data_IF_548941473478
#
_entry.id   IF_548941473478
#
_cell.length_a   1.000
_cell.length_b   1.000
_cell.length_c   1.000
_cell.angle_alpha   90.00
_cell.angle_beta   90.00
_cell.angle_gamma   90.00
#
_symmetry.space_group_name_H-M   'P 1'
#
loop_
_entity.id
_entity.type
_entity.pdbx_description
1 polymer ?
#
# COMPACT_ATOMS: atom_id res chain seq x y z
N UNK A 1 9.23 -39.81 6.26
CA UNK A 1 9.57 -38.74 5.34
C UNK A 1 9.74 -37.45 5.25
N UNK A 2 10.67 -37.01 6.29
CA UNK A 2 11.02 -35.66 6.78
C UNK A 2 11.02 -34.64 5.71
N UNK A 3 9.63 -34.01 5.80
CA UNK A 3 10.05 -32.48 4.56
C UNK A 3 10.31 -31.21 5.63
N UNK A 4 12.14 -31.71 5.25
CA UNK A 4 13.22 -30.35 5.74
C UNK A 4 12.82 -28.82 4.58
N UNK A 5 12.50 -27.93 4.69
CA UNK A 5 12.67 -27.23 4.20
C UNK A 5 11.40 -27.11 3.10
N UNK A 6 10.52 -26.13 2.80
CA UNK A 6 9.97 -25.81 1.94
C UNK A 6 10.75 -25.05 1.42
N UNK A 7 10.73 -25.05 -0.12
CA UNK A 7 10.75 -24.41 -1.39
C UNK A 7 10.13 -23.23 -1.56
N UNK A 8 11.22 -22.53 -1.14
CA UNK A 8 11.11 -20.90 -1.66
C UNK A 8 10.62 -20.33 -2.88
N UNK A 9 9.72 -20.13 -3.22
CA UNK A 9 8.79 -19.51 -4.70
C UNK A 9 9.95 -18.40 -4.72
N UNK A 10 10.36 -18.59 -6.21
CA UNK A 10 10.86 -17.13 -7.12
C UNK A 10 10.85 -17.10 -8.02
N UNK A 11 10.71 -15.88 -8.35
CA UNK A 11 9.80 -15.38 -9.69
C UNK A 11 10.57 -14.35 -10.86
N UNK A 12 11.93 -14.47 -10.70
CA UNK A 12 12.89 -14.01 -11.31
C UNK A 12 12.95 -13.56 -12.90
N UNK A 13 11.45 -14.02 -13.48
CA UNK A 13 11.25 -14.02 -15.32
C UNK A 13 10.11 -13.03 -14.37
N UNK A 14 9.05 -13.14 -13.98
CA UNK A 14 7.89 -12.25 -13.97
C UNK A 14 8.14 -10.47 -14.11
N UNK A 15 7.05 -10.68 -15.52
CA UNK A 15 7.39 -9.10 -15.89
C UNK A 15 6.51 -7.98 -15.59
N UNK A 16 5.13 -8.80 -15.96
CA UNK A 16 4.01 -8.46 -14.92
C UNK A 16 2.74 -9.19 -13.84
N UNK A 17 2.07 -8.76 -13.20
CA UNK A 17 1.58 -9.23 -12.13
C UNK A 17 0.51 -8.10 -11.70
N UNK A 18 -1.23 -8.83 -12.54
CA UNK A 18 -2.28 -8.18 -12.40
C UNK A 18 -3.22 -9.18 -11.02
N UNK A 19 -3.41 -8.42 -9.87
CA UNK A 19 -4.36 -8.73 -9.05
C UNK A 19 -5.73 -8.37 -8.99
N UNK A 20 -6.34 -9.47 -8.89
CA UNK A 20 -8.23 -8.89 -9.34
C UNK A 20 -9.29 -9.88 -8.53
N UNK A 21 -9.71 -8.94 -7.40
CA UNK A 21 -11.03 -9.40 -6.65
C UNK A 21 -10.54 -10.61 -5.61
N UNK A 22 -8.62 -10.73 -5.35
CA UNK A 22 -8.67 -11.67 -3.96
C UNK A 22 -8.86 -10.85 -2.54
N UNK A 23 -10.54 -11.11 -2.08
CA UNK A 23 -10.85 -10.78 -1.42
C UNK A 23 -10.04 -11.17 0.20
N UNK A 24 -9.67 -12.63 -0.09
CA UNK A 24 -9.61 -12.77 1.37
C UNK A 24 -7.87 -12.81 1.47
N UNK A 25 -7.01 -12.58 0.38
CA UNK A 25 -5.38 -12.60 0.49
C UNK A 25 -5.51 -11.10 1.27
N UNK A 26 -4.54 -11.38 2.62
CA UNK A 26 -4.08 -10.85 3.37
C UNK A 26 -2.80 -9.90 2.43
N UNK A 27 -1.59 -10.63 2.48
CA UNK A 27 -0.51 -10.05 1.46
C UNK A 27 -0.52 -10.56 0.42
N UNK A 28 0.50 -10.18 -0.12
CA UNK A 28 0.48 -10.92 -1.93
C UNK A 28 1.95 -11.27 -1.91
N UNK A 29 3.20 -10.63 -1.21
CA UNK A 29 3.94 -11.78 -1.40
C UNK A 29 4.97 -11.75 -0.27
N UNK A 30 5.79 -12.74 0.18
CA UNK A 30 6.70 -12.69 1.06
C UNK A 30 7.85 -12.02 0.72
N UNK A 31 8.87 -11.24 1.98
CA UNK A 31 10.27 -10.66 1.60
C UNK A 31 10.84 -11.53 0.47
N UNK A 32 11.27 -12.67 0.86
CA UNK A 32 11.76 -13.63 -0.46
C UNK A 32 11.50 -13.51 -1.42
N UNK A 33 9.96 -13.53 -1.79
CA UNK A 33 9.86 -13.59 -3.32
C UNK A 33 9.66 -12.47 -3.58
N UNK A 34 9.92 -11.16 -3.05
CA UNK A 34 9.86 -9.52 -3.43
C UNK A 34 11.43 -9.16 -3.58
N UNK A 35 12.15 -9.99 -3.26
CA UNK A 35 13.34 -9.77 -3.60
C UNK A 35 14.02 -10.68 -5.10
N UNK A 36 13.06 -11.78 -5.39
CA UNK A 36 12.88 -12.23 -6.39
C UNK A 36 12.22 -11.60 -7.98
N UNK A 37 11.41 -10.58 -7.38
CA UNK A 37 10.67 -9.63 -8.81
C UNK A 37 11.74 -8.43 -9.48
N UNK A 38 13.00 -8.84 -9.63
CA UNK A 38 13.98 -7.74 -10.15
C UNK A 38 13.76 -7.43 -11.74
N UNK A 39 12.72 -8.22 -12.30
CA UNK A 39 12.48 -7.75 -13.50
C UNK A 39 10.88 -7.16 -13.91
N UNK A 40 10.42 -7.37 -12.44
CA UNK A 40 9.03 -7.28 -12.81
C UNK A 40 8.79 -5.74 -12.97
N UNK A 41 7.96 -5.13 -14.12
CA UNK A 41 8.07 -3.97 -14.73
C UNK A 41 6.64 -3.10 -14.16
N UNK A 42 5.51 -4.26 -14.70
CA UNK A 42 4.23 -3.70 -14.13
C UNK A 42 3.75 -4.56 -12.77
N UNK A 43 3.18 -3.71 -11.52
CA UNK A 43 2.28 -4.19 -11.07
C UNK A 43 0.60 -3.89 -10.74
N UNK A 44 -0.38 -4.55 -10.80
CA UNK A 44 -1.64 -4.23 -10.80
C UNK A 44 -2.14 -4.57 -9.66
N UNK A 45 -2.96 -4.32 -8.94
CA UNK A 45 -3.92 -4.60 -7.67
C UNK A 45 -4.92 -4.02 -7.53
N UNK A 46 -6.36 -4.56 -7.85
CA UNK A 46 -7.57 -3.99 -7.79
C UNK A 46 -8.66 -4.87 -7.24
N UNK A 47 -9.84 -4.93 -6.10
CA UNK A 47 -10.71 -5.03 -5.58
C UNK A 47 -10.14 -6.14 -4.84
N UNK A 48 -9.40 -6.02 -3.87
CA UNK A 48 -8.49 -6.92 -2.79
C UNK A 48 -8.83 -6.62 -1.32
N UNK A 49 -10.31 -7.00 -0.76
CA UNK A 49 -10.49 -5.86 0.28
C UNK A 49 -9.75 -6.41 1.35
N UNK A 50 -9.65 -7.81 2.18
CA UNK A 50 -8.68 -8.28 2.70
C UNK A 50 -7.06 -7.61 2.87
N UNK A 51 -6.82 -6.80 1.70
CA UNK A 51 -5.24 -6.72 1.37
C UNK A 51 -4.94 -6.24 2.68
N UNK A 52 -3.50 -6.44 3.82
CA UNK A 52 -3.33 -5.25 4.16
C UNK A 52 -2.14 -4.56 3.91
N UNK A 53 -1.09 -5.49 3.04
CA UNK A 53 -0.12 -4.89 2.79
C UNK A 53 0.26 -5.68 1.54
N UNK A 54 1.22 -5.42 0.59
CA UNK A 54 2.16 -5.77 -0.59
C UNK A 54 3.11 -6.85 -0.22
N UNK A 55 3.58 -6.40 0.49
CA UNK A 55 5.00 -7.44 0.81
C UNK A 55 5.04 -7.36 2.30
N UNK A 56 4.77 -8.81 2.47
CA UNK A 56 4.84 -9.05 4.00
C UNK A 56 6.44 -9.75 4.71
N UNK A 57 6.81 -9.25 6.01
CA UNK A 57 7.95 -10.18 6.15
C UNK A 57 7.62 -11.68 6.20
N UNK A 58 8.94 -12.15 6.24
CA UNK A 58 8.85 -13.90 5.97
C UNK A 58 7.78 -14.58 6.87
N UNK A 59 7.87 -14.17 8.10
CA UNK A 59 7.21 -14.51 9.26
C UNK A 59 5.73 -14.32 9.57
N UNK A 60 5.42 -13.80 8.79
CA UNK A 60 4.21 -12.87 9.16
C UNK A 60 2.88 -13.59 8.05
N UNK A 61 3.32 -14.04 7.56
CA UNK A 61 2.16 -15.23 6.32
C UNK A 61 1.37 -16.30 6.90
N UNK A 62 0.63 -16.34 6.80
CA UNK A 62 -0.56 -17.59 8.20
C UNK A 62 0.27 -18.89 7.67
N UNK A 63 0.11 -19.69 8.68
CA UNK A 63 0.51 -21.01 8.89
C UNK A 63 2.41 -21.34 8.90
N UNK A 64 3.00 -20.75 8.81
CA UNK A 64 4.46 -20.61 9.19
C UNK A 64 5.29 -19.87 10.42
N UNK A 65 5.29 -20.48 11.45
CA UNK A 65 6.43 -20.04 12.84
C UNK A 65 7.71 -20.71 11.95
N UNK A 66 8.17 -19.94 11.40
CA UNK A 66 9.47 -20.32 11.07
C UNK A 66 10.62 -19.74 11.92
N UNK A 67 11.17 -20.33 12.84
CA UNK A 67 12.41 -19.53 13.86
C UNK A 67 13.06 -18.57 13.26
N UNK A 68 13.57 -17.81 14.09
CA UNK A 68 14.34 -16.51 13.59
C UNK A 68 15.52 -16.78 13.63
N UNK A 69 15.97 -17.20 12.24
CA UNK A 69 17.57 -16.81 11.61
C UNK A 69 17.52 -15.12 11.68
N UNK A 70 17.96 -14.58 12.21
CA UNK A 70 18.84 -13.14 12.19
C UNK A 70 19.22 -13.07 10.49
N UNK A 71 18.43 -13.06 10.03
CA UNK A 71 18.80 -13.00 8.33
C UNK A 71 18.59 -11.44 8.37
N UNK A 72 19.53 -10.79 8.03
CA UNK A 72 20.03 -9.44 7.00
C UNK A 72 18.94 -9.05 6.85
N UNK A 73 18.10 -7.93 7.25
CA UNK A 73 17.39 -7.65 6.33
C UNK A 73 17.30 -6.87 5.49
N UNK A 74 18.06 -8.01 4.30
CA UNK A 74 18.30 -7.47 3.16
C UNK A 74 17.25 -6.22 2.51
N UNK A 75 17.89 -5.55 1.61
CA UNK A 75 17.01 -4.21 1.31
C UNK A 75 16.22 -4.98 -0.46
N UNK A 76 14.83 -4.53 -0.55
CA UNK A 76 14.23 -4.63 -1.36
C UNK A 76 14.26 -3.94 -2.88
N UNK A 77 14.56 -4.17 -3.67
CA UNK A 77 15.06 -3.38 -4.70
C UNK A 77 14.10 -3.50 -6.53
N UNK A 78 12.86 -2.94 -6.53
CA UNK A 78 12.52 -3.15 -7.58
C UNK A 78 12.66 -2.37 -8.97
N UNK A 79 14.23 -3.01 -9.48
CA UNK A 79 15.05 -2.33 -9.94
C UNK A 79 14.31 -2.25 -11.31
N UNK A 80 13.30 -2.60 -11.93
CA UNK A 80 12.69 -2.63 -13.38
C UNK A 80 11.46 -2.77 -13.40
N UNK A 81 10.69 -1.93 -12.27
CA UNK A 81 9.44 -1.44 -11.55
C UNK A 81 9.19 -0.49 -12.05
N UNK A 82 8.33 0.05 -13.33
CA UNK A 82 7.63 1.11 -14.09
C UNK A 82 6.64 2.04 -13.53
N UNK A 83 5.54 0.92 -13.35
CA UNK A 83 4.20 0.88 -13.31
C UNK A 83 3.68 0.22 -12.04
N UNK A 84 3.20 1.16 -10.84
CA UNK A 84 2.59 0.36 -9.54
C UNK A 84 0.94 1.24 -9.60
N UNK A 85 -0.14 0.13 -9.51
CA UNK A 85 -1.36 0.84 -9.41
C UNK A 85 -1.87 0.03 -8.58
N UNK A 86 -2.40 0.97 -7.52
CA UNK A 86 -3.33 0.11 -6.43
C UNK A 86 -4.55 0.74 -6.43
N UNK A 87 -5.84 -0.12 -6.34
CA UNK A 87 -7.27 0.46 -6.69
C UNK A 87 -8.10 -0.21 -5.88
N UNK A 88 -8.83 0.05 -4.93
CA UNK A 88 -10.18 -0.79 -4.40
C UNK A 88 -9.35 -1.38 -3.13
N UNK A 89 -8.63 -1.12 -2.25
CA UNK A 89 -8.16 -1.77 -1.43
C UNK A 89 -8.28 -1.52 0.14
N UNK A 90 -9.71 -1.81 0.38
CA UNK A 90 -9.89 -1.25 1.55
C UNK A 90 -9.49 -1.29 2.47
N UNK A 91 -8.59 -2.13 2.93
CA UNK A 91 -7.90 -2.64 4.13
C UNK A 91 -6.38 -2.53 4.05
N UNK A 92 -5.90 -1.77 2.82
CA UNK A 92 -4.41 -1.69 2.84
C UNK A 92 -4.08 -0.45 3.43
N UNK A 93 -3.05 -0.61 4.42
CA UNK A 93 -2.48 -0.12 5.17
C UNK A 93 -1.16 0.44 4.76
N UNK A 94 -0.39 -0.22 4.05
CA UNK A 94 0.44 0.09 3.16
C UNK A 94 1.49 -0.85 1.78
N UNK A 95 2.08 -0.40 1.25
CA UNK A 95 3.32 -1.52 0.44
C UNK A 95 3.75 -2.30 1.16
N UNK A 96 4.69 -1.66 2.01
CA UNK A 96 5.47 -2.82 2.93
C UNK A 96 5.68 -2.33 4.38
N UNK A 97 4.81 -3.12 5.82
CA UNK A 97 4.90 -2.62 7.16
C UNK A 97 6.22 -3.21 7.58
N UNK A 98 6.77 -4.31 7.16
CA UNK A 98 8.26 -4.88 7.70
C UNK A 98 9.59 -3.43 7.39
N UNK A 99 10.29 -3.07 8.51
CA UNK A 99 11.18 -2.35 8.64
C UNK A 99 12.28 -2.37 7.79
N UNK A 100 12.10 -2.69 6.25
CA UNK A 100 13.33 -3.11 5.30
C UNK A 100 13.82 -1.74 4.71
N UNK A 101 14.63 -1.55 3.91
CA UNK A 101 15.14 -0.94 3.31
C UNK A 101 14.12 -0.86 1.47
N UNK A 102 13.43 -0.03 1.58
CA UNK A 102 13.02 0.13 -0.42
C UNK A 102 13.77 0.79 -1.24
N UNK A 103 14.06 0.54 -2.49
CA UNK A 103 14.56 1.27 -3.19
C UNK A 103 13.43 1.05 -4.72
N UNK A 104 13.08 2.20 -5.63
CA UNK A 104 12.36 2.12 -6.88
C UNK A 104 12.96 3.08 -7.81
N UNK A 105 14.17 2.59 -8.59
CA UNK A 105 15.09 3.17 -9.58
C UNK A 105 14.24 3.55 -10.64
N UNK A 106 13.32 2.55 -11.02
CA UNK A 106 12.36 2.50 -12.37
C UNK A 106 11.15 3.19 -12.21
N UNK A 107 10.89 3.37 -10.94
CA UNK A 107 9.64 3.53 -11.03
C UNK A 107 9.47 5.17 -11.70
N UNK A 108 8.04 4.88 -12.56
CA UNK A 108 7.46 6.13 -13.48
C UNK A 108 6.19 6.91 -13.22
N UNK A 109 5.40 5.37 -12.55
CA UNK A 109 4.19 5.91 -12.33
C UNK A 109 3.40 5.41 -11.23
N UNK A 110 3.09 5.81 -10.19
CA UNK A 110 2.57 5.59 -9.31
C UNK A 110 0.94 6.00 -9.15
N UNK A 111 -0.08 5.12 -8.97
CA UNK A 111 -1.69 5.46 -9.28
C UNK A 111 -2.05 4.70 -7.91
N UNK A 112 -2.59 5.13 -6.83
CA UNK A 112 -3.60 4.70 -5.74
C UNK A 112 -4.89 5.74 -5.60
N UNK A 113 -5.88 4.55 -5.75
CA UNK A 113 -7.55 5.11 -5.83
C UNK A 113 -7.96 3.82 -5.26
N UNK A 114 -9.07 4.55 -4.06
CA UNK A 114 -9.55 3.66 -3.21
C UNK A 114 -9.16 2.97 -2.76
N UNK A 115 -8.59 3.95 -1.66
CA UNK A 115 -7.19 2.85 -0.39
C UNK A 115 -7.32 4.07 0.75
N UNK A 116 -8.29 4.13 1.23
CA UNK A 116 -8.58 4.99 2.81
C UNK A 116 -7.71 4.75 3.79
N UNK A 117 -7.61 3.14 3.57
CA UNK A 117 -6.57 3.06 5.10
C UNK A 117 -4.79 3.12 4.74
N UNK A 118 -4.82 3.61 3.14
CA UNK A 118 -3.34 3.50 3.23
C UNK A 118 -2.57 4.73 3.58
N UNK A 119 -2.02 4.73 4.87
CA UNK A 119 -1.44 6.07 5.59
C UNK A 119 0.09 6.28 5.06
N UNK A 120 0.76 4.76 4.78
CA UNK A 120 2.10 4.91 4.79
C UNK A 120 1.90 4.32 3.28
N UNK A 121 3.59 4.71 2.40
CA UNK A 121 3.62 4.14 1.01
C UNK A 121 4.42 2.66 1.16
N UNK A 122 5.42 3.00 2.63
CA UNK A 122 6.04 1.77 2.83
C UNK A 122 7.23 2.28 3.84
N UNK A 123 6.64 1.50 5.03
CA UNK A 123 7.86 1.67 6.62
C UNK A 123 9.19 1.05 5.85
N UNK A 124 10.12 1.95 6.39
CA UNK A 124 11.71 2.08 5.89
C UNK A 124 12.32 2.03 7.01
N UNK A 125 13.69 1.80 7.60
CA UNK A 125 14.25 1.98 8.71
C UNK A 125 15.26 2.98 8.26
N UNK A 126 15.84 3.27 6.93
CA UNK A 126 16.69 3.90 6.00
C UNK A 126 15.90 5.60 6.41
N UNK A 127 14.56 5.80 6.87
CA UNK A 127 13.84 6.83 6.60
C UNK A 127 13.39 7.01 4.96
N UNK A 128 14.49 7.32 3.94
CA UNK A 128 14.42 7.88 2.82
C UNK A 128 14.21 6.85 1.54
N UNK A 129 12.94 6.91 1.46
CA UNK A 129 12.75 6.18 -0.19
C UNK A 129 13.16 6.73 -1.06
N UNK A 130 14.23 5.74 -1.84
CA UNK A 130 14.79 6.59 -3.79
C UNK A 130 13.69 6.51 -4.45
N UNK A 131 13.42 7.47 -5.22
CA UNK A 131 12.70 7.27 -6.47
C UNK A 131 12.86 8.31 -7.54
N UNK A 132 14.51 8.61 -7.89
CA UNK A 132 14.30 8.92 -8.82
C UNK A 132 14.23 9.59 -10.07
N UNK A 133 13.30 8.61 -10.73
CA UNK A 133 12.43 8.80 -11.43
C UNK A 133 10.82 9.35 -11.70
N UNK A 134 10.89 9.14 -10.06
CA UNK A 134 9.08 9.67 -10.31
C UNK A 134 8.90 10.74 -9.76
N UNK A 135 8.28 11.74 -10.38
CA UNK A 135 8.38 13.61 -10.90
C UNK A 135 6.83 13.43 -10.12
N UNK A 136 5.43 12.69 -9.63
CA UNK A 136 4.89 12.77 -9.49
C UNK A 136 3.66 11.80 -9.47
N UNK A 137 2.66 11.87 -8.82
CA UNK A 137 1.22 10.68 -8.42
C UNK A 137 0.69 10.58 -8.41
N UNK A 138 -0.59 9.71 -8.83
CA UNK A 138 -2.25 10.25 -8.91
C UNK A 138 -2.89 9.16 -7.89
N UNK A 139 -3.45 10.51 -7.12
CA UNK A 139 -4.33 9.73 -5.65
C UNK A 139 -5.61 10.09 -6.02
N UNK A 140 -6.11 8.74 -5.66
CA UNK A 140 -8.21 9.39 -5.96
C UNK A 140 -8.66 10.02 -6.73
N UNK A 141 -7.95 10.65 -7.91
CA UNK A 141 -8.57 10.96 -9.24
C UNK A 141 -8.03 12.73 -9.43
N UNK A 142 -7.52 12.79 -7.96
CA UNK A 142 -6.76 14.03 -8.25
C UNK A 142 -5.84 14.60 -9.45
N UNK A 143 -5.63 15.63 -9.60
CA UNK A 143 -4.56 16.19 -10.90
C UNK A 143 -3.29 15.48 -9.70
N UNK A 144 -2.23 15.47 -10.90
CA UNK A 144 -0.73 14.78 -10.84
C UNK A 144 -0.65 16.07 -9.50
N UNK A 145 -0.11 14.92 -8.52
CA UNK A 145 0.58 15.72 -7.09
C UNK A 145 2.03 15.51 -7.47
N UNK A 146 2.50 16.16 -7.36
CA UNK A 146 4.06 16.78 -7.32
C UNK A 146 5.27 16.15 -6.47
N UNK A 147 5.60 15.43 -6.58
CA UNK A 147 6.55 14.88 -5.05
C UNK A 147 7.75 16.46 -4.75
N UNK A 148 7.78 17.06 -5.39
CA UNK A 148 9.07 18.57 -4.81
C UNK A 148 9.67 18.03 -3.81
N UNK A 149 10.74 16.88 -4.15
CA UNK A 149 11.80 16.80 -3.44
C UNK A 149 11.37 15.75 -2.50
N UNK A 150 10.24 15.69 -1.51
CA UNK A 150 9.37 15.08 -1.04
C UNK A 150 9.45 13.82 -0.87
N UNK A 151 9.73 12.76 0.08
CA UNK A 151 9.48 11.11 0.00
C UNK A 151 8.06 10.96 -0.28
N UNK A 152 7.96 9.28 -0.70
CA UNK A 152 6.56 8.70 -0.95
C UNK A 152 5.93 8.82 0.21
N UNK A 153 6.38 8.81 1.52
CA UNK A 153 5.49 8.23 2.49
C UNK A 153 5.08 9.99 2.98
N UNK A 154 5.70 10.93 2.71
CA UNK A 154 5.21 11.89 3.26
C UNK A 154 4.42 12.66 2.66
N UNK A 155 4.41 12.62 1.39
CA UNK A 155 3.65 13.02 0.15
C UNK A 155 2.20 12.12 0.76
N UNK A 156 1.90 10.95 0.48
CA UNK A 156 0.93 10.49 0.79
C UNK A 156 0.00 10.31 2.20
N UNK A 157 1.16 10.48 3.96
CA UNK A 157 0.35 10.86 4.91
C UNK A 157 -0.22 12.38 4.62
N UNK A 158 0.32 13.27 4.01
CA UNK A 158 -0.49 14.69 3.97
C UNK A 158 -1.67 14.36 3.06
N UNK A 159 -1.15 13.70 1.87
CA UNK A 159 -2.41 13.21 1.28
C UNK A 159 -3.85 13.02 2.07
N UNK A 160 -3.76 11.74 2.09
CA UNK A 160 -4.61 10.82 3.11
C UNK A 160 -4.97 11.16 4.29
N UNK A 161 -3.98 12.37 5.23
CA UNK A 161 -4.68 13.03 6.23
C UNK A 161 -5.38 14.36 6.33
N UNK A 162 -5.23 15.10 5.19
CA UNK A 162 -6.10 16.24 4.34
C UNK A 162 -7.56 15.59 3.96
N UNK A 163 -7.41 14.63 3.34
CA UNK A 163 -8.65 13.74 3.04
C UNK A 163 -9.64 13.29 3.97
N UNK A 164 -8.75 12.88 5.06
CA UNK A 164 -10.01 12.03 6.63
C UNK A 164 -10.06 13.96 7.39
N UNK A 165 -10.03 14.80 7.04
CA UNK A 165 -10.21 16.28 7.88
C UNK A 165 -10.85 16.39 6.91
N UNK A 166 -11.33 16.47 5.69
CA UNK A 166 -12.33 16.83 4.68
C UNK A 166 -13.71 15.94 4.99
N UNK A 167 -13.47 14.73 4.62
CA UNK A 167 -14.55 13.64 5.22
C UNK A 167 -14.85 13.58 6.59
N UNK A 168 -14.59 14.27 7.95
CA UNK A 168 -14.87 14.55 8.83
C UNK A 168 -15.90 15.85 9.06
N UNK A 169 -15.71 16.74 8.35
CA UNK A 169 -16.38 18.26 8.26
C UNK A 169 -17.25 17.92 7.51
N UNK A 170 -17.43 16.87 6.39
CA UNK A 170 -18.77 16.91 5.53
C UNK A 170 -19.42 15.74 6.65
N UNK A 171 -18.99 15.18 6.96
CA UNK A 171 -20.02 14.40 8.33
C UNK A 171 -20.12 15.17 9.41
N UNK A 172 -19.74 16.20 10.17
CA UNK A 172 -20.08 16.82 10.64
C UNK A 172 -21.39 18.10 10.51
N UNK A 173 -21.08 18.66 9.07
CA UNK A 173 -22.22 19.45 8.15
C UNK A 173 -23.38 18.59 7.97
N UNK A 174 -22.89 17.37 7.66
CA UNK A 174 -24.20 16.23 7.44
C UNK A 174 -25.44 15.88 8.95
N UNK A 175 -24.83 15.98 10.14
CA UNK A 175 -25.38 15.60 11.47
C UNK A 175 -26.09 16.70 12.10
N UNK A 176 -25.56 18.06 11.84
CA UNK A 176 -25.96 19.06 11.61
C UNK A 176 -27.44 20.03 11.18
N UNK A 177 -27.23 19.31 10.11
CA UNK A 177 -28.47 19.48 9.32
C UNK A 177 -29.45 18.43 9.53
N UNK A 178 -29.36 17.34 9.75
CA UNK A 178 -30.78 16.30 10.38
C UNK A 178 -31.06 17.08 11.85
N UNK A 179 -29.76 17.39 12.81
CA UNK A 179 -30.45 17.91 14.13
C UNK A 179 -31.72 19.04 13.85
N UNK A 180 -31.50 20.24 12.68
CA UNK A 180 -32.54 21.11 12.88
C UNK A 180 -34.12 20.83 12.17
N UNK A 181 -34.04 20.15 12.07
CA UNK A 181 -35.37 19.27 10.81
C UNK A 181 -35.98 18.50 12.22
N UNK A 182 -35.63 18.18 12.85
CA UNK A 182 -36.29 17.19 14.66
C UNK A 182 -36.99 17.82 15.58
N UNK A 183 -35.97 19.80 15.47
CA UNK A 183 -36.73 20.55 16.53
C UNK A 183 -37.63 21.46 15.59
N UNK A 184 -38.14 21.92 14.53
CA UNK A 184 -39.41 22.18 14.24
C UNK A 184 -40.58 21.39 13.97
N UNK A 185 -40.60 20.13 14.74
CA UNK A 185 -41.90 19.53 15.07
C UNK A 185 -42.18 19.40 16.65
N UNK A 186 -41.38 20.11 17.22
CA UNK A 186 -41.99 19.85 18.72
C UNK A 186 -42.37 21.56 19.31
N UNK A 187 -42.60 22.37 18.13
CA UNK A 187 -43.52 23.25 18.30
C UNK A 187 -45.07 23.61 18.21
N UNK A 188 -45.77 22.60 17.62
CA UNK A 188 -47.29 22.46 17.43
C UNK A 188 -47.89 21.77 18.01
N UNK A 189 -48.29 21.79 19.43
CA UNK A 189 -48.96 21.41 20.54
C UNK A 189 -49.79 22.09 21.60
#
# INVERSE_FOLDING_TARGET
FNCHGGQLVQLHNLLVIYITGCHSLRNLFRHSVAQSLQKLKKLVVYNCDELKEIVAKESEVQGQEEEEEERVLNEIVFTSLKTLKLKGLSNLDGFCLGSFPFYWPSLEQLKVHSCPKMMTFAATTSGIQSTPKLKAIKVDGVEKILLQGEDLNTVMQKHFKAKQVLDLSQKADEVQTLTSDEESDVSSS
#
